data_IF_939586346028
#
_entry.id   IF_939586346028
#
_cell.length_a   1.000
_cell.length_b   1.000
_cell.length_c   1.000
_cell.angle_alpha   90.00
_cell.angle_beta   90.00
_cell.angle_gamma   90.00
#
_symmetry.space_group_name_H-M   'P 1'
#
loop_
_entity.id
_entity.type
_entity.pdbx_description
1 polymer ?
#
# COMPACT_ATOMS: atom_id res chain seq x y z
N UNK A 1 4.21 -7.52 17.82
CA UNK A 1 3.54 -6.51 16.63
C UNK A 1 3.06 -6.91 15.49
N UNK A 2 1.77 -6.45 15.21
CA UNK A 2 0.83 -6.95 13.94
C UNK A 2 1.10 -5.79 12.97
N UNK A 3 1.57 -6.12 11.96
CA UNK A 3 1.28 -5.11 10.34
C UNK A 3 0.24 -5.45 9.61
N UNK A 4 -1.03 -4.35 9.50
CA UNK A 4 -1.87 -4.24 8.97
C UNK A 4 -1.77 -3.57 7.39
N UNK A 5 -1.86 -3.91 6.52
CA UNK A 5 -2.37 -3.36 4.92
C UNK A 5 -3.77 -3.04 4.54
N UNK A 6 -4.46 -2.40 4.02
CA UNK A 6 -5.11 -1.94 4.07
C UNK A 6 -5.59 -1.66 2.50
N UNK A 7 -6.23 -2.27 2.31
CA UNK A 7 -6.33 -2.26 0.36
C UNK A 7 -6.97 -0.99 -0.09
N UNK A 8 -6.40 -0.24 -1.29
CA UNK A 8 -7.26 0.82 -1.68
C UNK A 8 -7.97 0.85 -3.05
N UNK A 9 -8.53 -0.76 -3.01
CA UNK A 9 -9.63 -1.09 -4.11
C UNK A 9 -11.00 -0.15 -3.19
N UNK A 10 -12.00 -0.40 -4.48
CA UNK A 10 -13.56 -0.15 -4.27
C UNK A 10 -13.92 -1.03 -3.62
N UNK A 11 -14.59 -0.91 -2.31
CA UNK A 11 -15.56 -2.27 -1.53
C UNK A 11 -14.84 -2.28 -0.18
N UNK A 12 -13.31 -2.03 0.47
CA UNK A 12 -13.19 -1.54 1.76
C UNK A 12 -13.83 -0.63 2.30
N UNK A 13 -14.60 -1.72 3.67
CA UNK A 13 -15.26 -1.24 4.82
C UNK A 13 -13.97 -0.63 6.22
N UNK A 14 -13.61 0.60 5.53
CA UNK A 14 -13.06 1.46 6.70
C UNK A 14 -13.01 1.34 7.61
N UNK A 15 -14.99 1.05 8.35
CA UNK A 15 -15.05 1.53 9.57
C UNK A 15 -14.96 0.09 10.29
N UNK A 16 -14.92 -0.89 9.41
CA UNK A 16 -14.82 -1.81 10.18
C UNK A 16 -13.41 -2.39 10.48
N UNK A 17 -12.46 -2.20 9.69
CA UNK A 17 -10.72 -2.05 9.94
C UNK A 17 -10.60 -1.60 11.45
N UNK A 18 -11.13 0.46 10.99
CA UNK A 18 -11.43 0.91 12.40
C UNK A 18 -10.94 0.47 13.95
N UNK A 19 -12.61 0.18 13.48
CA UNK A 19 -12.99 -0.85 14.93
C UNK A 19 -12.11 -2.02 15.42
N UNK A 20 -11.92 -2.81 14.36
CA UNK A 20 -10.96 -3.67 14.59
C UNK A 20 -9.65 -3.10 15.01
N UNK A 21 -9.02 -2.47 14.31
CA UNK A 21 -7.84 -2.23 15.20
C UNK A 21 -7.55 -1.45 16.20
N UNK A 22 -8.75 -0.66 16.69
CA UNK A 22 -8.77 -0.07 17.56
C UNK A 22 -8.91 -1.20 18.47
N UNK A 23 -9.87 -2.16 18.48
CA UNK A 23 -10.17 -2.93 19.55
C UNK A 23 -8.77 -4.01 19.85
N UNK A 24 -7.90 -4.46 18.99
CA UNK A 24 -6.86 -4.63 19.09
C UNK A 24 -5.58 -3.74 20.11
N UNK A 25 -5.88 -2.66 19.63
CA UNK A 25 -4.88 -1.46 20.24
C UNK A 25 -5.32 -1.22 21.78
N UNK A 26 -6.53 -1.22 21.82
CA UNK A 26 -6.85 -1.42 23.24
C UNK A 26 -6.40 -2.52 24.13
N UNK A 27 -6.45 -3.92 23.33
CA UNK A 27 -5.87 -4.90 24.85
C UNK A 27 -4.39 -4.56 24.25
N UNK A 28 -3.80 -3.95 24.30
CA UNK A 28 -2.01 -3.42 24.21
C UNK A 28 -1.25 -4.17 23.08
N UNK A 29 -2.07 -4.46 22.11
CA UNK A 29 -0.98 -5.05 20.60
C UNK A 29 -0.70 -4.17 20.34
N UNK A 30 0.40 -3.91 19.60
CA UNK A 30 1.35 -2.64 19.04
C UNK A 30 1.03 -2.91 17.39
N UNK A 31 0.78 -2.41 16.64
CA UNK A 31 0.27 -2.25 15.71
C UNK A 31 0.70 -1.29 14.46
N UNK A 32 0.74 -1.31 13.29
CA UNK A 32 1.36 -0.25 12.23
C UNK A 32 0.57 -0.90 11.10
N UNK A 33 -0.57 0.25 10.82
CA UNK A 33 -1.22 0.49 9.56
C UNK A 33 -0.64 0.94 8.51
N UNK A 34 -0.86 0.66 7.59
CA UNK A 34 -0.53 1.03 5.65
C UNK A 34 -1.69 0.86 5.01
N UNK A 35 -2.26 1.97 4.98
CA UNK A 35 -3.22 2.16 3.60
C UNK A 35 -2.82 2.58 2.11
N UNK A 36 -3.89 2.10 1.40
CA UNK A 36 -3.83 2.47 -0.15
C UNK A 36 -4.87 3.32 -0.40
N UNK A 37 -5.26 3.99 -1.71
CA UNK A 37 -5.87 4.78 -2.32
C UNK A 37 -6.64 5.01 -3.34
N UNK A 38 -6.26 3.85 -4.01
CA UNK A 38 -5.93 4.14 -5.49
C UNK A 38 -7.35 4.39 -5.96
N UNK A 39 -8.87 3.50 -5.68
CA UNK A 39 -10.01 3.92 -5.94
C UNK A 39 -10.40 5.43 -5.71
N UNK A 40 -10.07 5.94 -4.97
CA UNK A 40 -10.06 7.29 -4.23
C UNK A 40 -9.78 8.31 -5.15
N UNK A 41 -8.09 7.87 -5.59
CA UNK A 41 -7.55 8.47 -6.87
C UNK A 41 -7.90 8.69 -8.15
N UNK A 42 -8.55 7.52 -8.69
CA UNK A 42 -9.00 7.41 -10.14
C UNK A 42 -9.89 8.36 -9.84
N UNK A 43 -11.26 8.20 -8.90
CA UNK A 43 -12.34 9.48 -8.69
C UNK A 43 -11.80 10.71 -8.87
N UNK A 44 -11.13 10.75 -7.72
CA UNK A 44 -10.10 12.47 -7.70
C UNK A 44 -9.68 12.81 -9.21
N UNK A 45 -8.85 12.45 -9.72
CA UNK A 45 -8.14 12.78 -11.05
C UNK A 45 -9.50 12.62 -12.07
N UNK A 46 -10.31 11.99 -12.02
CA UNK A 46 -11.08 12.07 -13.22
C UNK A 46 -12.09 13.48 -13.10
N UNK A 47 -12.68 13.36 -11.57
CA UNK A 47 -13.20 15.27 -11.36
C UNK A 47 -12.12 16.53 -11.51
N UNK A 48 -11.03 16.08 -11.56
CA UNK A 48 -10.12 16.81 -11.85
C UNK A 48 -9.34 16.90 -13.57
N UNK A 49 -10.04 16.56 -13.96
CA UNK A 49 -9.81 16.17 -15.58
C UNK A 49 -8.64 15.57 -15.57
N UNK A 50 -7.82 14.83 -15.00
CA UNK A 50 -6.79 14.49 -15.25
C UNK A 50 -6.68 12.96 -14.94
N UNK A 51 -7.85 12.08 -16.17
CA UNK A 51 -8.19 10.55 -16.03
C UNK A 51 -6.55 9.68 -15.51
N UNK A 52 -6.87 9.19 -14.59
CA UNK A 52 -5.39 7.95 -14.72
C UNK A 52 -4.90 6.93 -16.10
N UNK A 53 -3.69 7.13 -16.19
CA UNK A 53 -3.42 6.39 -17.24
C UNK A 53 -2.41 4.81 -16.53
N UNK A 54 -2.63 3.81 -17.33
CA UNK A 54 -1.76 2.64 -16.97
C UNK A 54 -1.01 2.46 -17.62
N UNK A 55 0.29 1.44 -17.40
CA UNK A 55 0.74 0.85 -18.10
C UNK A 55 0.84 -0.60 -17.97
N UNK A 56 0.91 -1.34 -18.84
CA UNK A 56 1.19 -3.09 -18.72
C UNK A 56 2.54 -3.29 -18.92
N UNK A 57 3.14 -3.56 -18.26
CA UNK A 57 4.92 -4.10 -18.45
C UNK A 57 5.18 -5.26 -18.98
N UNK A 58 6.06 -5.74 -19.45
CA UNK A 58 6.45 -7.02 -20.37
C UNK A 58 5.62 -8.43 -19.44
N UNK A 59 6.16 -8.45 -18.00
CA UNK A 59 5.76 -9.50 -17.32
C UNK A 59 4.35 -9.61 -16.86
N UNK A 60 3.09 -8.72 -17.59
CA UNK A 60 1.57 -8.33 -17.68
C UNK A 60 1.45 -7.71 -16.00
N UNK A 61 2.27 -7.09 -15.32
CA UNK A 61 2.17 -6.39 -14.16
C UNK A 61 1.83 -5.15 -14.58
N UNK A 62 0.48 -4.98 -13.99
CA UNK A 62 -0.03 -3.25 -14.29
C UNK A 62 0.21 -2.04 -13.43
N UNK A 63 1.00 -0.77 -13.68
CA UNK A 63 0.95 0.40 -12.68
C UNK A 63 0.41 2.12 -13.22
N UNK A 64 0.22 2.46 -12.06
CA UNK A 64 -0.38 3.87 -13.00
C UNK A 64 0.88 4.53 -13.73
N UNK A 65 0.69 5.22 -14.89
CA UNK A 65 1.66 6.35 -15.19
C UNK A 65 1.28 7.55 -13.79
N UNK A 66 2.71 7.90 -13.65
CA UNK A 66 2.70 8.55 -12.25
C UNK A 66 3.48 10.24 -12.91
N UNK A 67 2.98 10.57 -13.60
CA UNK A 67 3.73 12.13 -14.15
C UNK A 67 3.36 12.85 -12.83
N UNK A 68 4.06 14.57 -13.10
CA UNK A 68 4.08 15.12 -11.76
C UNK A 68 2.70 15.42 -11.26
N UNK A 69 1.80 15.96 -12.33
CA UNK A 69 0.64 15.83 -11.79
C UNK A 69 -0.16 14.78 -11.30
N UNK A 70 -0.38 13.77 -11.39
CA UNK A 70 -0.85 12.81 -11.25
C UNK A 70 -0.20 12.40 -9.65
N UNK A 71 1.46 12.05 -9.53
CA UNK A 71 1.49 12.49 -8.14
C UNK A 71 1.20 13.67 -7.41
N UNK A 72 1.04 14.58 -7.41
CA UNK A 72 0.29 15.78 -6.84
C UNK A 72 -1.45 15.53 -6.26
N UNK A 73 -2.14 14.40 -7.18
CA UNK A 73 -3.41 13.84 -7.21
C UNK A 73 -3.07 13.39 -5.59
N UNK A 74 -2.14 12.09 -6.32
CA UNK A 74 -2.46 11.01 -5.51
C UNK A 74 -2.10 11.01 -3.70
N UNK A 75 -0.88 12.58 -4.01
CA UNK A 75 -0.50 12.71 -2.72
C UNK A 75 -1.55 13.93 -1.98
N UNK A 76 -2.91 14.16 -2.82
CA UNK A 76 -3.86 14.56 -2.17
C UNK A 76 -4.66 13.60 -1.37
N UNK A 77 -5.21 12.83 -2.28
CA UNK A 77 -5.86 11.75 -2.16
C UNK A 77 -5.04 10.77 -0.75
N UNK A 78 -3.94 10.37 -1.27
CA UNK A 78 -3.38 9.37 0.06
C UNK A 78 -3.42 9.95 1.63
N UNK A 79 -2.18 11.05 1.47
CA UNK A 79 -2.14 11.91 2.85
C UNK A 79 -3.04 12.59 3.33
N UNK A 80 -3.89 12.99 2.34
CA UNK A 80 -5.31 13.98 3.02
C UNK A 80 -6.25 13.34 2.99
N UNK A 81 -7.08 12.67 1.65
CA UNK A 81 -8.79 12.24 2.07
C UNK A 81 -8.69 10.77 2.67
N UNK A 82 -7.61 10.11 2.56
CA UNK A 82 -7.82 8.71 2.75
C UNK A 82 -7.38 8.43 4.12
N UNK A 83 -5.88 8.88 4.45
CA UNK A 83 -5.32 8.97 5.88
C UNK A 83 -6.04 9.53 6.69
N UNK A 84 -6.83 10.97 6.84
CA UNK A 84 -7.42 11.07 7.42
C UNK A 84 -8.70 10.84 7.91
N UNK A 85 -9.82 10.20 7.16
CA UNK A 85 -10.61 9.65 7.18
C UNK A 85 -9.90 8.24 7.86
N UNK A 86 -9.45 7.60 7.99
CA UNK A 86 -8.82 6.39 8.98
C UNK A 86 -8.89 7.03 10.23
N UNK A 87 -7.85 7.78 10.22
CA UNK A 87 -7.35 8.72 11.69
C UNK A 87 -8.87 8.99 12.66
N UNK A 88 -9.49 9.76 11.66
CA UNK A 88 -11.25 9.84 12.10
C UNK A 88 -11.60 8.90 12.77
N UNK A 89 -11.42 7.47 11.78
CA UNK A 89 -12.42 6.41 12.63
C UNK A 89 -11.47 5.99 13.94
N UNK A 90 -10.37 5.76 13.87
CA UNK A 90 -9.96 5.11 14.86
C UNK A 90 -9.68 5.86 16.01
N UNK A 91 -9.70 7.36 16.03
CA UNK A 91 -9.94 8.15 16.86
C UNK A 91 -11.24 8.20 17.65
N UNK A 92 -12.58 8.36 16.41
CA UNK A 92 -13.93 7.76 16.98
C UNK A 92 -14.09 6.55 17.92
N UNK A 93 -13.04 5.54 17.64
CA UNK A 93 -13.23 4.11 18.10
C UNK A 93 -11.66 4.05 19.43
N UNK A 94 -11.85 5.21 19.87
CA UNK A 94 -10.98 5.54 20.95
C UNK A 94 -8.88 4.81 20.97
N UNK A 95 -8.96 4.62 19.32
CA UNK A 95 -7.39 4.67 19.56
C UNK A 95 -6.80 6.07 19.41
N UNK A 96 -5.60 5.96 20.02
CA UNK A 96 -4.35 7.35 19.30
C UNK A 96 -4.14 7.15 18.62
N UNK A 97 -4.56 7.37 17.11
CA UNK A 97 -4.03 7.38 15.56
C UNK A 97 -3.28 8.38 15.43
N UNK A 98 -2.25 8.14 14.78
CA UNK A 98 -1.47 9.61 14.38
C UNK A 98 -1.45 9.15 12.69
N UNK A 99 -1.56 9.98 11.51
CA UNK A 99 -1.54 9.99 10.18
C UNK A 99 -0.45 10.02 9.52
N UNK A 100 0.93 9.52 8.84
CA UNK A 100 1.73 9.88 8.39
C UNK A 100 1.96 9.59 7.31
N UNK A 101 2.37 10.26 5.99
CA UNK A 101 3.35 9.70 4.67
C UNK A 101 4.32 9.21 4.87
N UNK A 102 5.31 8.74 3.60
CA UNK A 102 6.69 7.88 3.75
C UNK A 102 7.59 9.40 3.74
N UNK A 103 7.16 10.40 3.43
CA UNK A 103 8.22 12.03 3.28
C UNK A 103 7.62 12.96 4.94
N UNK A 104 7.08 12.40 5.76
CA UNK A 104 6.80 13.08 6.68
C UNK A 104 8.17 12.47 7.55
N UNK A 105 9.32 13.30 7.93
CA UNK A 105 10.28 12.90 9.09
C UNK A 105 11.21 11.68 7.74
N UNK A 106 11.19 12.23 7.04
CA UNK A 106 12.26 10.54 5.53
C UNK A 106 11.82 9.35 6.25
N UNK A 107 10.47 8.85 6.76
CA UNK A 107 10.09 7.68 6.82
C UNK A 107 9.80 7.08 6.59
N UNK A 108 9.83 7.02 4.95
CA UNK A 108 10.62 6.12 3.46
C UNK A 108 10.99 7.13 2.89
N UNK A 109 12.35 6.56 2.83
CA UNK A 109 13.40 6.70 1.38
C UNK A 109 13.44 5.48 0.69
N UNK A 110 14.17 6.31 -0.77
CA UNK A 110 14.07 4.98 -1.85
C UNK A 110 14.45 5.70 -2.41
N UNK A 111 14.33 4.69 -4.10
CA UNK A 111 14.93 5.21 -5.42
C UNK A 111 13.71 4.88 -6.40
N UNK A 112 13.67 6.43 -7.38
CA UNK A 112 13.16 6.59 -8.44
C UNK A 112 13.76 6.02 -9.19
N UNK A 113 12.69 5.10 -10.17
CA UNK A 113 12.81 4.54 -11.37
C UNK A 113 13.22 6.06 -12.36
N UNK A 114 14.44 5.73 -13.10
CA UNK A 114 14.58 6.61 -14.19
C UNK A 114 13.86 6.06 -15.70
N UNK A 115 13.80 5.08 -15.23
CA UNK A 115 12.55 4.89 -16.50
C UNK A 115 11.79 3.44 -16.85
N UNK A 116 10.38 3.03 -17.31
CA UNK A 116 9.45 2.59 -17.14
C UNK A 116 9.45 1.57 -18.61
N UNK A 117 9.46 0.37 -18.55
CA UNK A 117 9.76 -0.20 -19.89
C UNK A 117 7.54 -0.26 -19.67
N UNK A 118 7.09 -0.91 -21.23
CA UNK A 118 5.95 -0.87 -21.35
C UNK A 118 5.73 -1.43 -22.44
N UNK A 119 4.43 -1.92 -22.59
CA UNK A 119 4.18 -3.06 -23.89
C UNK A 119 2.78 -1.81 -24.20
N UNK A 120 2.94 -1.56 -25.42
CA UNK A 120 2.18 -1.01 -26.66
C UNK A 120 1.66 -1.42 -27.95
N UNK A 121 1.05 -1.89 -28.05
CA UNK A 121 0.62 -2.48 -29.74
C UNK A 121 1.78 -3.68 -30.04
N UNK A 122 1.66 -4.79 -28.72
CA UNK A 122 3.14 -5.59 -28.81
C UNK A 122 4.18 -4.99 -29.04
N UNK A 123 4.77 -4.03 -29.23
CA UNK A 123 6.26 -3.63 -28.88
C UNK A 123 6.37 -2.81 -27.28
N UNK A 124 7.54 -3.30 -26.93
CA UNK A 124 7.89 -2.74 -25.65
C UNK A 124 8.42 -1.50 -25.87
N UNK A 125 7.93 -0.29 -25.30
CA UNK A 125 8.54 1.04 -25.05
C UNK A 125 9.11 0.94 -24.13
N UNK A 126 9.66 2.49 -23.61
CA UNK A 126 10.48 3.11 -22.79
C UNK A 126 9.53 4.44 -22.45
N UNK A 127 9.26 4.87 -20.93
CA UNK A 127 8.79 5.95 -20.78
C UNK A 127 9.87 6.49 -19.51
N UNK A 128 9.97 7.44 -19.39
CA UNK A 128 11.32 8.59 -18.93
C UNK A 128 10.50 9.48 -18.02
N UNK A 129 10.82 9.88 -17.06
CA UNK A 129 9.95 11.29 -15.97
C UNK A 129 8.69 10.30 -15.15
N UNK A 130 8.79 9.16 -15.11
CA UNK A 130 8.33 8.86 -14.40
C UNK A 130 8.57 8.80 -12.88
N UNK A 131 7.78 9.36 -11.89
CA UNK A 131 7.37 9.54 -10.47
C UNK A 131 7.21 7.97 -9.46
N UNK A 132 7.61 7.43 -10.19
CA UNK A 132 7.26 5.68 -9.15
C UNK A 132 8.63 5.55 -8.91
N UNK A 133 8.79 4.75 -7.85
CA UNK A 133 9.98 4.04 -7.55
C UNK A 133 9.89 2.96 -6.32
N UNK A 134 10.88 2.78 -5.42
CA UNK A 134 10.89 1.54 -4.20
C UNK A 134 11.25 2.17 -2.96
N UNK A 135 10.91 1.68 -1.96
CA UNK A 135 11.27 2.10 -0.30
C UNK A 135 12.77 0.71 0.13
N UNK A 136 13.61 1.70 0.18
CA UNK A 136 14.49 0.87 0.56
C UNK A 136 15.08 1.09 2.21
N UNK A 137 14.92 2.15 2.66
CA UNK A 137 14.96 2.84 4.15
C UNK A 137 13.74 3.07 4.60
N UNK A 138 13.55 2.74 5.96
CA UNK A 138 12.66 3.43 7.24
C UNK A 138 13.21 4.21 8.10
N UNK A 139 12.60 5.29 8.28
CA UNK A 139 13.07 5.59 9.77
C UNK A 139 12.24 4.71 11.04
N UNK A 140 12.97 3.71 11.47
CA UNK A 140 12.41 3.15 12.36
C UNK A 140 12.51 3.58 13.64
N UNK A 141 13.46 4.75 14.10
CA UNK A 141 13.53 5.30 15.60
C UNK A 141 12.67 6.48 15.47
N UNK A 142 11.82 6.96 14.00
CA UNK A 142 10.49 7.82 13.93
C UNK A 142 9.22 6.70 14.53
N UNK A 143 8.92 6.31 13.99
CA UNK A 143 7.94 4.80 14.37
C UNK A 143 8.20 4.40 16.33
N UNK A 144 9.43 4.05 16.72
CA UNK A 144 9.71 3.55 17.85
C UNK A 144 9.13 4.74 18.85
N UNK A 145 9.29 5.87 18.51
CA UNK A 145 9.39 7.19 19.24
C UNK A 145 7.39 7.00 19.31
N UNK A 146 6.73 6.73 18.25
CA UNK A 146 5.35 7.09 18.22
C UNK A 146 4.69 5.69 19.25
N UNK A 147 5.45 4.93 18.83
CA UNK A 147 4.46 3.70 19.24
C UNK A 147 5.23 3.57 20.52
N UNK A 148 6.22 4.30 21.14
CA UNK A 148 6.38 4.21 22.65
C UNK A 148 5.78 5.68 23.47
N UNK A 149 5.51 6.36 22.83
CA UNK A 149 4.83 7.72 22.90
C UNK A 149 3.34 7.26 22.80
N UNK A 150 2.45 5.80 22.64
CA UNK A 150 1.04 5.34 22.81
C UNK A 150 0.39 6.07 21.65
N UNK A 151 0.77 6.19 20.48
CA UNK A 151 0.12 6.53 19.09
C UNK A 151 0.10 5.31 18.34
N UNK A 152 -1.00 4.86 17.63
CA UNK A 152 -1.07 4.43 16.52
C UNK A 152 -0.62 4.99 14.95
N UNK A 153 0.11 4.44 14.49
CA UNK A 153 0.70 4.84 13.01
C UNK A 153 0.10 4.39 11.79
N UNK A 154 -0.57 5.23 11.40
CA UNK A 154 -1.39 5.24 10.25
C UNK A 154 -1.17 5.65 8.81
N UNK A 155 -0.57 4.54 7.99
CA UNK A 155 1.14 5.02 7.07
C UNK A 155 0.50 5.07 5.75
N UNK A 156 0.95 5.93 4.73
CA UNK A 156 0.91 5.76 3.53
C UNK A 156 1.99 6.22 2.41
N UNK A 157 1.86 5.80 1.26
CA UNK A 157 2.89 6.12 0.18
C UNK A 157 2.42 7.55 0.31
N UNK A 158 2.78 8.82 -0.52
CA UNK A 158 3.93 8.05 -1.35
C UNK A 158 5.55 8.45 -0.14
N UNK A 159 6.59 7.75 -1.22
CA UNK A 159 7.89 8.14 -0.20
C UNK A 159 8.94 9.03 -0.99
N UNK A 160 10.03 9.11 0.08
CA UNK A 160 10.82 10.60 -0.46
C UNK A 160 12.29 9.55 -1.11
N UNK A 161 12.13 10.10 -2.77
CA UNK A 161 13.63 9.85 -2.97
C UNK A 161 14.97 10.12 -2.55
N UNK A 162 16.14 9.25 -3.33
CA UNK A 162 17.20 9.94 -2.49
C UNK A 162 17.74 11.50 -3.03
N UNK A 163 17.07 11.88 -4.48
CA UNK A 163 17.29 13.09 -4.65
C UNK A 163 16.05 14.30 -3.56
N UNK A 164 15.43 13.90 -3.09
CA UNK A 164 14.82 14.49 -2.24
C UNK A 164 13.19 14.80 -2.62
N UNK A 165 12.90 14.14 -3.66
CA UNK A 165 12.11 14.60 -4.54
C UNK A 165 10.77 12.97 -3.85
N UNK A 166 9.34 13.49 -3.96
CA UNK A 166 8.28 12.55 -3.96
C UNK A 166 8.15 11.96 -4.78
N UNK A 167 7.85 10.35 -4.06
CA UNK A 167 7.82 9.41 -5.24
C UNK A 167 6.36 8.72 -5.00
N UNK A 168 5.51 7.85 -5.84
CA UNK A 168 4.99 7.08 -5.91
C UNK A 168 5.31 5.67 -5.90
N UNK A 169 4.75 5.18 -4.62
CA UNK A 169 5.79 3.46 -3.60
C UNK A 169 4.40 2.85 -3.93
N UNK A 170 4.62 1.58 -3.89
CA UNK A 170 3.66 0.14 -3.36
C UNK A 170 3.70 0.27 -2.31
N UNK A 171 2.36 -0.07 -1.23
CA UNK A 171 2.02 -0.30 -0.18
C UNK A 171 2.19 -1.52 0.31
N UNK A 172 1.81 -2.64 -0.70
CA UNK A 172 2.15 -3.86 -0.11
C UNK A 172 3.94 -4.45 0.62
N UNK A 173 4.68 -3.28 -0.77
CA UNK A 173 5.95 -4.04 -0.20
C UNK A 173 6.23 -2.65 1.27
N UNK A 174 6.07 -1.72 1.07
CA UNK A 174 6.28 -1.09 2.18
C UNK A 174 5.76 -1.81 3.42
N UNK A 175 4.42 -2.52 3.92
CA UNK A 175 3.64 -3.16 4.89
C UNK A 175 5.03 -4.45 4.68
N UNK A 176 5.42 -4.79 3.86
CA UNK A 176 6.15 -6.50 3.90
C UNK A 176 7.38 -5.67 4.49
N UNK A 177 8.34 -4.58 3.96
CA UNK A 177 9.55 -4.11 4.41
C UNK A 177 9.00 -4.14 5.97
N UNK A 178 7.73 -3.28 6.45
CA UNK A 178 7.80 -3.25 8.26
C UNK A 178 7.63 -4.61 8.83
N UNK A 179 6.79 -5.30 8.36
CA UNK A 179 7.05 -6.69 8.86
C UNK A 179 8.40 -7.35 9.16
N UNK A 180 9.38 -7.53 7.92
CA UNK A 180 10.25 -7.82 8.32
C UNK A 180 11.15 -6.99 9.08
N UNK A 181 11.32 -5.66 9.47
CA UNK A 181 12.10 -4.55 10.23
C UNK A 181 11.40 -5.01 11.64
N UNK A 182 10.62 -5.02 11.82
CA UNK A 182 10.10 -5.35 13.24
C UNK A 182 9.72 -7.02 13.93
N UNK A 183 9.88 -7.97 12.98
CA UNK A 183 9.83 -9.54 13.02
C UNK A 183 8.46 -9.23 13.72
N UNK A 184 7.32 -8.80 12.75
CA UNK A 184 6.35 -9.02 13.02
C UNK A 184 5.64 -10.55 13.02
N UNK A 185 4.85 -10.81 14.58
CA UNK A 185 4.16 -11.75 14.52
C UNK A 185 3.10 -11.91 13.40
N UNK A 186 2.91 -11.47 12.42
CA UNK A 186 1.53 -11.12 11.75
C UNK A 186 1.63 -9.93 10.46
N UNK A 187 1.64 -9.99 9.26
CA UNK A 187 1.46 -9.36 8.38
C UNK A 187 0.28 -9.68 7.59
N UNK A 188 -0.82 -8.32 7.79
CA UNK A 188 -2.43 -8.90 7.53
C UNK A 188 -2.64 -7.91 6.32
N UNK A 189 -3.04 -8.45 4.88
CA UNK A 189 -3.56 -8.07 3.79
C UNK A 189 -4.95 -7.78 3.72
N UNK A 190 -5.81 -6.50 3.82
CA UNK A 190 -7.29 -6.44 3.76
C UNK A 190 -7.04 -6.04 2.49
N UNK A 191 -7.90 -6.42 1.45
CA UNK A 191 -8.58 -6.34 0.43
C UNK A 191 -9.93 -6.42 0.32
N UNK A 192 -10.54 -6.44 -0.73
CA UNK A 192 -11.99 -6.74 -1.58
C UNK A 192 -12.11 -7.86 -1.63
N UNK A 193 -11.42 -8.49 -1.77
CA UNK A 193 -11.29 -10.41 -2.04
C UNK A 193 -11.09 -11.18 -0.55
N UNK A 194 -11.56 -12.59 -0.54
CA UNK A 194 -11.11 -13.58 0.69
C UNK A 194 -9.93 -13.48 0.90
N UNK A 195 -9.39 -13.60 0.21
CA UNK A 195 -7.43 -13.92 -0.41
C UNK A 195 -7.85 -14.86 -1.59
N UNK A 196 -6.54 -15.47 -1.54
CA UNK A 196 -5.92 -16.26 -2.86
C UNK A 196 -6.85 -17.18 -3.20
N UNK A 197 -7.55 -17.25 -4.60
CA UNK A 197 -8.86 -18.45 -5.07
C UNK A 197 -7.79 -19.28 -6.20
N UNK A 198 -8.09 -20.12 -6.03
CA UNK A 198 -7.77 -21.06 -6.70
C UNK A 198 -8.46 -21.38 -7.96
N UNK A 199 -9.64 -19.92 -8.50
CA UNK A 199 -10.40 -20.71 -9.58
C UNK A 199 -11.21 -19.06 -9.05
N UNK A 200 -10.39 -17.96 -9.10
CA UNK A 200 -10.83 -16.59 -9.37
C UNK A 200 -12.34 -16.83 -10.98
N UNK A 201 -13.34 -15.81 -10.45
CA UNK A 201 -13.82 -15.01 -9.49
C UNK A 201 -14.22 -15.99 -8.23
N UNK A 202 -14.24 -17.45 -8.51
CA UNK A 202 -15.24 -18.41 -7.32
C UNK A 202 -14.78 -18.53 -6.08
N UNK A 203 -15.13 -17.70 -5.06
CA UNK A 203 -14.72 -17.31 -3.26
C UNK A 203 -14.79 -18.97 -2.81
N UNK A 204 -15.33 -19.67 -3.36
CA UNK A 204 -15.76 -21.37 -2.95
C UNK A 204 -14.03 -21.87 -3.03
N UNK A 205 -13.72 -21.62 -4.20
CA UNK A 205 -12.57 -21.78 -4.04
C UNK A 205 -10.99 -21.19 -3.21
N UNK A 206 -11.41 -20.66 -2.33
CA UNK A 206 -9.96 -20.15 -1.54
C UNK A 206 -8.78 -21.01 -0.42
N UNK A 207 -8.25 -20.60 -1.00
CA UNK A 207 -6.61 -21.22 -0.04
C UNK A 207 -6.80 -20.37 0.73
N UNK A 208 -7.12 -21.56 1.98
CA UNK A 208 -7.05 -21.01 3.20
C UNK A 208 -5.62 -21.37 3.72
N UNK A 209 -4.39 -22.26 3.34
CA UNK A 209 -3.55 -21.99 3.93
C UNK A 209 -2.27 -22.42 3.05
N UNK A 210 -1.30 -21.75 3.18
CA UNK A 210 0.18 -21.90 2.17
C UNK A 210 1.47 -22.64 3.09
N UNK A 211 1.67 -23.36 3.29
CA UNK A 211 3.04 -24.03 4.04
C UNK A 211 4.19 -22.67 3.33
N UNK A 212 4.62 -22.59 4.31
CA UNK A 212 5.76 -21.51 3.50
C UNK A 212 7.35 -22.13 2.55
N UNK A 213 7.27 -23.79 2.71
CA UNK A 213 7.96 -24.26 2.24
C UNK A 213 7.19 -24.77 0.92
N UNK A 214 6.10 -24.25 0.41
CA UNK A 214 5.32 -24.30 -1.07
C UNK A 214 4.96 -22.94 -1.37
N UNK A 215 5.41 -21.65 -0.70
CA UNK A 215 5.24 -20.62 -1.30
C UNK A 215 6.11 -20.36 -2.44
N UNK A 216 6.90 -20.92 -2.66
CA UNK A 216 7.59 -20.69 -4.01
C UNK A 216 7.07 -21.80 -5.29
N UNK A 217 6.22 -22.81 -4.57
CA UNK A 217 5.43 -23.82 -5.99
C UNK A 217 5.33 -23.60 -7.37
N UNK A 218 5.06 -23.64 -8.29
CA UNK A 218 4.86 -23.10 -9.15
C UNK A 218 3.15 -22.87 -9.30
N UNK A 219 2.60 -24.10 -9.32
CA UNK A 219 1.06 -24.31 -8.64
C UNK A 219 0.67 -22.62 -7.70
N UNK A 220 1.20 -22.69 -7.10
CA UNK A 220 0.39 -21.51 -6.46
C UNK A 220 0.71 -20.11 -6.93
N UNK A 221 1.97 -20.11 -7.45
CA UNK A 221 2.43 -18.59 -8.14
C UNK A 221 1.62 -18.50 -9.33
N UNK A 222 0.99 -19.53 -9.83
CA UNK A 222 0.07 -19.76 -11.19
C UNK A 222 -1.44 -19.18 -10.84
N UNK A 223 -1.75 -19.05 -9.84
CA UNK A 223 -3.09 -18.27 -9.42
C UNK A 223 -3.13 -16.93 -8.66
N UNK A 224 -1.68 -16.61 -8.40
CA UNK A 224 -1.72 -14.87 -8.14
C UNK A 224 -2.28 -14.54 -9.71
N UNK A 225 -2.84 -13.48 -9.23
CA UNK A 225 -3.32 -12.29 -10.50
C UNK A 225 -3.75 -10.96 -10.81
N UNK A 226 -3.20 -10.31 -11.65
CA UNK A 226 -3.33 -8.85 -11.38
C UNK A 226 -2.08 -8.29 -10.23
N UNK A 227 -2.76 -7.79 -9.41
CA UNK A 227 -1.62 -7.31 -8.46
C UNK A 227 -1.41 -8.24 -7.49
N UNK A 228 -1.72 -9.52 -7.66
CA UNK A 228 -1.09 -10.41 -6.21
C UNK A 228 0.59 -11.13 -7.16
N UNK A 229 0.67 -10.63 -8.41
CA UNK A 229 2.13 -11.28 -8.94
C UNK A 229 2.97 -10.25 -8.72
N UNK A 230 2.77 -9.58 -7.84
CA UNK A 230 3.89 -8.84 -7.07
C UNK A 230 4.39 -9.23 -6.43
#
# INVERSE_FOLDING_TARGET
>A
MIVVKVGGAEGINYEAVAKDAASLWKEGVKLLLVHGGSAETNKVAEALGHPPRFLTHPGGQVSRLTDRKTLEIFEMVYCGLVNKRLVELLQKEGANAIGLSGLDGRLFVGRRKTAVKYVENGKVKVHRGDYTGTVEEVNKALLDLLLQAGYLPVLTPPALSYENEAINTDGDQIAALLATLYGAEALVYLSNVPGLLARYPDEASLVREIPVERIEDPEYLALAQGRMKR
#
